data_IF_175636169058
#
_entry.id   IF_175636169058
#
_cell.length_a   1.000
_cell.length_b   1.000
_cell.length_c   1.000
_cell.angle_alpha   90.00
_cell.angle_beta   90.00
_cell.angle_gamma   90.00
#
_symmetry.space_group_name_H-M   'P 1'
#
loop_
_entity.id
_entity.type
_entity.pdbx_description
1 polymer ?
#
# COMPACT_ATOMS: atom_id res chain seq x y z
N UNK A 1 -10.59 16.03 -4.24
CA UNK A 1 -10.96 14.39 -4.44
C UNK A 1 -12.33 14.29 -3.91
N UNK A 2 -13.17 13.65 -4.58
CA UNK A 2 -14.37 13.24 -4.66
C UNK A 2 -14.17 11.67 -3.08
N UNK A 3 -14.47 11.77 -2.18
CA UNK A 3 -14.99 10.82 -0.71
C UNK A 3 -14.89 9.71 -1.33
N UNK A 4 -14.21 8.86 -1.75
CA UNK A 4 -14.20 7.52 -2.14
C UNK A 4 -15.38 6.64 -1.23
N UNK A 5 -15.86 5.96 -1.37
CA UNK A 5 -17.41 5.73 -0.33
C UNK A 5 -16.73 4.08 -0.60
N UNK A 6 -15.88 3.63 -0.17
CA UNK A 6 -15.12 2.68 0.20
C UNK A 6 -15.13 2.62 1.53
N UNK A 7 -15.73 1.23 2.60
CA UNK A 7 -15.65 0.96 3.55
C UNK A 7 -14.32 0.36 4.09
N UNK A 8 -13.34 0.80 4.72
CA UNK A 8 -12.53 -0.16 5.58
C UNK A 8 -12.54 -0.81 6.43
N UNK A 9 -11.93 -1.94 6.23
CA UNK A 9 -11.59 -2.98 7.86
C UNK A 9 -10.53 -2.68 8.19
N UNK A 10 -10.31 -2.17 9.32
CA UNK A 10 -9.15 -2.71 10.33
C UNK A 10 -9.47 -3.98 11.39
N UNK A 11 -8.63 -4.95 11.31
CA UNK A 11 -8.22 -6.08 12.12
C UNK A 11 -7.26 -6.13 12.79
N UNK A 12 -7.31 -6.46 13.89
CA UNK A 12 -5.38 -6.51 14.67
C UNK A 12 -5.39 -8.33 14.56
N UNK A 13 -4.01 -8.74 14.17
CA UNK A 13 -3.56 -10.06 14.58
C UNK A 13 -2.56 -10.32 15.71
N UNK A 14 -2.36 -10.89 16.45
CA UNK A 14 -1.44 -11.20 17.48
C UNK A 14 0.19 -11.61 16.76
N UNK A 15 -0.07 -12.16 15.60
CA UNK A 15 1.28 -12.58 14.97
C UNK A 15 1.06 -12.89 13.60
N UNK A 16 1.92 -13.82 13.01
CA UNK A 16 1.80 -14.05 11.60
C UNK A 16 0.78 -15.15 11.28
N UNK A 17 1.17 -16.13 11.87
CA UNK A 17 -0.19 -16.81 11.69
C UNK A 17 -1.35 -16.54 11.59
N UNK A 18 -2.14 -15.91 12.30
CA UNK A 18 -3.39 -15.34 13.11
C UNK A 18 -3.40 -14.40 11.66
N UNK A 19 -2.95 -13.74 11.18
CA UNK A 19 -2.81 -12.51 9.98
C UNK A 19 -2.96 -13.32 8.67
N UNK A 20 -2.52 -14.48 8.82
CA UNK A 20 -2.20 -15.15 7.66
C UNK A 20 -4.14 -15.85 7.40
N UNK A 21 -4.25 -16.43 8.64
CA UNK A 21 -5.96 -16.73 8.84
C UNK A 21 -7.02 -15.97 8.28
N UNK A 22 -6.80 -15.09 8.85
CA UNK A 22 -7.70 -13.95 8.71
C UNK A 22 -7.58 -13.69 7.50
N UNK A 23 -7.12 -13.28 6.90
CA UNK A 23 -6.65 -12.86 5.61
C UNK A 23 -7.19 -13.62 4.56
N UNK A 24 -7.06 -15.27 4.93
CA UNK A 24 -7.40 -16.45 4.00
C UNK A 24 -9.33 -16.46 3.76
N UNK A 25 -9.62 -16.01 5.23
CA UNK A 25 -11.15 -15.91 5.93
C UNK A 25 -12.09 -15.37 5.25
N UNK A 26 -11.13 -13.37 5.03
CA UNK A 26 -11.53 -12.41 4.14
C UNK A 26 -11.88 -12.88 2.82
N UNK A 27 -11.38 -13.38 2.26
CA UNK A 27 -10.88 -13.98 0.90
C UNK A 27 -11.80 -14.83 0.27
N UNK A 28 -12.36 -15.67 1.32
CA UNK A 28 -13.13 -16.59 0.94
C UNK A 28 -14.12 -16.64 -0.03
N UNK A 29 -14.60 -15.34 0.33
CA UNK A 29 -15.95 -15.03 -1.34
C UNK A 29 -15.56 -14.26 -2.22
N UNK A 30 -14.07 -14.09 -2.35
CA UNK A 30 -13.48 -13.17 -3.48
C UNK A 30 -13.04 -13.75 -4.57
N UNK A 31 -13.45 -13.30 -5.78
CA UNK A 31 -12.65 -14.31 -6.92
C UNK A 31 -11.34 -13.63 -7.49
N UNK A 32 -10.87 -12.22 -6.57
CA UNK A 32 -9.51 -12.00 -6.81
C UNK A 32 -8.96 -10.73 -5.31
N UNK A 33 -8.24 -11.02 -4.91
CA UNK A 33 -7.56 -10.30 -3.94
C UNK A 33 -6.27 -9.50 -4.90
N UNK A 34 -6.62 -8.27 -4.74
CA UNK A 34 -5.41 -6.95 -5.08
C UNK A 34 -4.79 -6.54 -3.66
N UNK A 35 -2.98 -6.71 -4.00
CA UNK A 35 -2.57 -5.75 -2.87
C UNK A 35 -1.51 -5.39 -3.47
N UNK A 36 -0.87 -4.27 -2.86
CA UNK A 36 0.42 -3.88 -3.00
C UNK A 36 1.41 -4.55 -2.88
N UNK A 37 2.76 -4.26 -3.83
CA UNK A 37 3.88 -4.75 -3.54
C UNK A 37 4.49 -4.78 -2.61
N UNK A 38 4.70 -6.04 -1.79
CA UNK A 38 5.95 -6.42 -0.97
C UNK A 38 7.09 -6.25 -1.41
N UNK A 39 8.08 -5.24 -1.01
CA UNK A 39 9.33 -5.17 -1.16
C UNK A 39 10.13 -6.33 0.40
N UNK A 40 9.75 -5.89 1.42
CA UNK A 40 10.85 -6.30 2.47
C UNK A 40 10.61 -7.91 2.30
N UNK A 41 11.60 -8.93 3.13
CA UNK A 41 11.93 -10.10 2.92
C UNK A 41 10.01 -11.14 3.64
N UNK A 42 9.74 -10.18 4.41
CA UNK A 42 8.38 -10.42 5.69
C UNK A 42 7.38 -11.19 5.20
N UNK A 43 7.30 -9.38 4.39
CA UNK A 43 6.32 -9.43 3.69
C UNK A 43 5.36 -10.15 2.01
N UNK A 44 6.90 -10.52 1.58
CA UNK A 44 7.06 -11.07 0.43
C UNK A 44 6.76 -12.33 0.97
N UNK A 45 6.97 -13.04 1.49
CA UNK A 45 6.76 -14.21 2.58
C UNK A 45 5.36 -14.46 2.97
N UNK A 46 4.75 -13.06 3.44
CA UNK A 46 2.82 -13.73 3.48
C UNK A 46 2.31 -13.12 2.36
N UNK A 47 2.90 -12.44 0.83
CA UNK A 47 1.60 -12.47 0.12
C UNK A 47 2.52 -14.17 -0.28
N UNK A 48 3.40 -14.57 -0.33
CA UNK A 48 3.64 -15.66 -1.22
C UNK A 48 2.84 -16.93 0.03
N UNK A 49 2.33 -17.01 1.12
CA UNK A 49 1.77 -17.77 1.48
C UNK A 49 0.37 -17.82 1.52
N UNK A 50 -0.09 -16.67 1.55
CA UNK A 50 -1.24 -15.75 1.35
C UNK A 50 -1.81 -16.76 -0.70
N UNK A 51 -0.78 -16.05 -1.44
CA UNK A 51 -1.36 -17.27 -2.73
C UNK A 51 -1.27 -18.43 -3.04
N UNK A 52 -0.73 -18.66 -2.28
CA UNK A 52 -0.92 -20.74 -1.97
C UNK A 52 -1.64 -20.86 -1.31
N UNK A 53 -2.16 -20.28 -0.63
CA UNK A 53 -3.88 -20.49 0.16
C UNK A 53 -5.34 -19.94 -0.99
N UNK A 54 -4.79 -19.05 -1.70
CA UNK A 54 -5.58 -18.65 -2.78
C UNK A 54 -5.48 -19.72 -4.03
N UNK A 55 -4.50 -19.88 -4.41
CA UNK A 55 -3.92 -20.59 -5.21
C UNK A 55 -5.17 -22.10 -5.27
N UNK A 56 -4.90 -23.06 -3.86
CA UNK A 56 -5.76 -24.02 -3.20
C UNK A 56 -7.22 -23.61 -3.38
N UNK A 57 -7.48 -22.72 -3.10
CA UNK A 57 -9.07 -22.20 -2.99
C UNK A 57 -9.41 -21.73 -4.74
N UNK A 58 -8.78 -21.93 -5.91
CA UNK A 58 -9.25 -21.04 -6.87
C UNK A 58 -9.20 -19.84 -7.10
N UNK A 59 -8.88 -18.77 -6.12
CA UNK A 59 -8.89 -17.65 -6.53
C UNK A 59 -7.36 -17.12 -6.91
N UNK A 60 -7.58 -15.39 -7.40
CA UNK A 60 -6.72 -14.94 -8.27
C UNK A 60 -6.08 -13.75 -7.15
N UNK A 61 -4.20 -13.96 -7.21
CA UNK A 61 -3.63 -12.93 -6.79
C UNK A 61 -3.42 -12.18 -7.42
N UNK A 62 -3.38 -10.81 -7.46
CA UNK A 62 -2.76 -9.50 -8.35
C UNK A 62 -2.13 -8.80 -7.20
N UNK A 63 -0.73 -8.45 -7.68
CA UNK A 63 -0.02 -7.59 -7.33
C UNK A 63 0.73 -6.16 -8.03
N UNK A 64 0.10 -5.35 -7.35
CA UNK A 64 0.00 -4.15 -8.05
C UNK A 64 1.47 -3.24 -7.24
N UNK A 65 2.25 -2.80 -7.89
CA UNK A 65 3.53 -1.76 -7.66
C UNK A 65 3.43 -0.06 -7.60
N UNK A 66 2.47 0.31 -6.52
CA UNK A 66 2.01 1.44 -6.35
C UNK A 66 3.36 2.72 -5.28
N UNK A 67 4.06 1.97 -4.81
CA UNK A 67 5.11 2.49 -4.31
C UNK A 67 6.31 2.91 -5.15
N UNK A 68 6.33 2.47 -6.05
CA UNK A 68 7.52 3.00 -7.19
C UNK A 68 6.97 3.85 -8.45
N UNK A 69 7.64 4.88 -9.14
CA UNK A 69 7.06 5.35 -10.22
C UNK A 69 7.40 4.27 -11.50
N UNK A 70 8.17 3.58 -11.75
CA UNK A 70 8.66 1.91 -12.45
C UNK A 70 9.01 1.17 -11.53
N UNK A 71 7.73 0.02 -11.95
CA UNK A 71 8.12 -1.32 -11.71
C UNK A 71 9.22 -2.17 -11.44
N UNK A 72 9.34 -2.65 -10.58
CA UNK A 72 11.03 -2.73 -10.33
C UNK A 72 11.16 -3.90 -11.33
N UNK A 73 10.57 -5.00 -12.25
CA UNK A 73 11.06 -5.79 -12.53
C UNK A 73 11.04 -5.46 -14.11
N UNK A 74 10.29 -3.73 -14.29
CA UNK A 74 10.12 -3.39 -15.24
C UNK A 74 11.71 -2.33 -15.42
N UNK A 75 12.54 -1.90 -14.46
CA UNK A 75 13.24 -1.33 -14.07
C UNK A 75 14.89 -1.79 -14.87
N UNK A 76 14.71 -3.18 -13.96
CA UNK A 76 15.96 -3.83 -14.42
C UNK A 76 15.80 -5.24 -14.10
N UNK A 77 16.42 -6.06 -14.26
CA UNK A 77 16.16 -7.59 -14.48
C UNK A 77 16.89 -8.27 -13.47
N UNK A 78 18.15 -7.52 -12.98
CA UNK A 78 19.28 -7.48 -12.09
C UNK A 78 19.45 -6.37 -10.90
N UNK A 79 19.71 -6.61 -10.12
CA UNK A 79 20.74 -5.66 -9.21
C UNK A 79 21.65 -4.84 -9.48
N UNK A 80 21.05 -3.70 -9.31
CA UNK A 80 22.17 -2.74 -9.86
C UNK A 80 23.36 -2.27 -8.94
N UNK A 81 24.86 -1.75 -9.66
CA UNK A 81 25.87 -1.52 -9.19
C UNK A 81 25.38 -0.27 -8.05
N UNK A 82 24.88 0.79 -8.79
CA UNK A 82 24.08 1.53 -8.33
C UNK A 82 23.54 2.56 -8.74
N UNK A 83 22.89 4.33 -8.70
CA UNK A 83 22.47 4.82 -9.39
C UNK A 83 22.91 5.19 -10.82
N UNK A 84 24.26 5.24 -11.05
CA UNK A 84 24.92 5.24 -12.09
C UNK A 84 24.39 4.19 -13.22
N UNK A 85 24.00 3.12 -13.02
CA UNK A 85 23.36 2.18 -13.54
C UNK A 85 22.29 1.82 -13.74
N UNK A 86 21.23 2.03 -12.86
CA UNK A 86 20.30 2.12 -12.75
C UNK A 86 19.43 3.18 -13.57
N UNK A 87 19.97 4.20 -13.48
CA UNK A 87 19.18 5.78 -13.90
C UNK A 87 18.81 5.56 -15.18
N UNK A 88 19.89 4.87 -15.85
CA UNK A 88 19.58 5.23 -17.60
C UNK A 88 18.13 4.29 -18.22
N UNK A 89 18.39 2.93 -16.84
CA UNK A 89 17.30 1.64 -17.33
C UNK A 89 15.99 2.54 -16.68
N UNK A 90 15.96 3.04 -15.61
CA UNK A 90 14.68 3.89 -15.39
C UNK A 90 14.20 4.70 -15.94
N UNK A 91 14.74 5.55 -16.50
CA UNK A 91 14.60 7.12 -17.35
C UNK A 91 14.36 6.81 -19.03
N UNK A 92 14.34 5.13 -19.03
CA UNK A 92 13.51 4.80 -20.65
C UNK A 92 12.23 4.85 -20.90
N UNK A 93 11.48 3.88 -19.30
CA UNK A 93 10.49 3.75 -18.36
C UNK A 93 9.49 4.99 -18.30
N UNK A 94 10.25 6.30 -17.31
CA UNK A 94 9.75 7.00 -16.49
C UNK A 94 8.87 8.21 -17.26
N UNK A 95 8.99 8.37 -18.80
CA UNK A 95 8.24 9.49 -19.42
C UNK A 95 6.75 9.03 -19.53
N UNK A 96 7.05 7.94 -20.22
CA UNK A 96 5.83 6.89 -20.24
C UNK A 96 4.93 6.47 -19.35
N UNK A 97 5.21 6.18 -17.57
CA UNK A 97 4.97 6.19 -16.84
C UNK A 97 4.14 7.10 -15.85
N UNK A 98 4.76 8.39 -16.36
CA UNK A 98 4.32 9.46 -15.82
C UNK A 98 3.12 10.45 -16.90
N UNK A 99 3.03 10.03 -17.89
CA UNK A 99 2.07 10.17 -19.26
C UNK A 99 1.20 9.47 -18.66
N UNK A 100 0.82 8.47 -18.22
CA UNK A 100 0.13 7.65 -17.66
C UNK A 100 -1.64 8.11 -16.81
N UNK A 101 -2.65 8.12 -17.56
CA UNK A 101 -3.81 8.87 -16.95
C UNK A 101 -4.65 8.08 -16.20
N UNK A 102 -4.78 8.26 -15.01
CA UNK A 102 -5.82 6.99 -14.23
C UNK A 102 -7.03 7.96 -13.58
N UNK A 103 -7.83 7.83 -14.37
CA UNK A 103 -9.16 8.29 -14.60
C UNK A 103 -10.33 7.07 -14.12
N UNK A 104 -9.38 6.21 -13.54
CA UNK A 104 -10.36 4.82 -13.39
C UNK A 104 -10.67 5.38 -11.98
N UNK A 105 -12.13 5.82 -11.72
CA UNK A 105 -12.78 5.70 -10.32
C UNK A 105 -13.90 4.16 -10.07
N UNK A 106 -13.70 3.88 -9.34
CA UNK A 106 -14.75 2.70 -9.08
C UNK A 106 -15.89 3.16 -9.43
N UNK A 107 -16.38 2.71 -10.90
CA UNK A 107 -17.87 3.69 -10.71
C UNK A 107 -18.96 2.54 -10.24
N UNK A 108 -18.75 1.34 -9.26
CA UNK A 108 -20.33 1.23 -9.03
C UNK A 108 -19.51 0.43 -7.07
N UNK A 109 -19.78 1.39 -5.91
CA UNK A 109 -19.65 1.20 -4.71
C UNK A 109 -19.93 -0.45 -3.94
N UNK A 110 -19.02 -0.85 -3.34
CA UNK A 110 -19.62 -2.27 -2.59
C UNK A 110 -21.02 -1.86 -2.06
N UNK A 111 -22.03 -2.14 -2.40
CA UNK A 111 -23.70 -1.93 -1.88
C UNK A 111 -23.24 -2.56 -0.28
N UNK A 112 -22.55 -3.90 0.53
CA UNK A 112 -22.78 -3.76 1.88
C UNK A 112 -21.33 -4.88 1.89
N UNK A 113 -20.12 -4.14 2.36
CA UNK A 113 -18.84 -5.46 2.89
C UNK A 113 -20.02 -5.79 4.03
N UNK A 114 -20.72 -6.09 4.76
CA UNK A 114 -21.49 -6.94 5.71
C UNK A 114 -22.38 -8.15 5.13
N UNK A 115 -22.12 -8.30 3.64
CA UNK A 115 -22.97 -9.24 2.96
C UNK A 115 -21.05 -10.17 3.01
N UNK A 116 -20.20 -10.02 2.42
CA UNK A 116 -18.83 -10.58 1.91
C UNK A 116 -18.33 -10.48 3.09
N UNK A 117 -18.24 -9.98 3.99
CA UNK A 117 -17.47 -9.86 5.23
C UNK A 117 -17.46 -11.14 6.23
N UNK A 118 -17.01 -12.36 5.87
CA UNK A 118 -17.19 -13.60 6.60
C UNK A 118 -17.41 -13.72 7.57
N UNK A 119 -18.36 -13.73 8.68
CA UNK A 119 -18.79 -14.04 10.18
C UNK A 119 -17.88 -14.42 11.19
N UNK A 120 -17.30 -13.65 12.25
CA UNK A 120 -16.84 -13.76 13.13
C UNK A 120 -15.21 -13.49 12.78
N UNK A 121 -15.09 -12.14 12.07
CA UNK A 121 -13.60 -11.56 12.36
C UNK A 121 -14.02 -10.16 13.36
N UNK A 122 -13.17 -10.13 14.43
CA UNK A 122 -13.44 -9.01 15.16
C UNK A 122 -12.78 -7.86 14.80
N UNK A 123 -13.64 -6.65 14.02
CA UNK A 123 -13.03 -5.55 13.80
C UNK A 123 -12.13 -4.66 14.83
N UNK A 124 -11.33 -3.93 15.06
CA UNK A 124 -10.01 -3.44 16.35
C UNK A 124 -10.81 -2.36 16.39
N UNK A 125 -11.00 -1.82 17.52
CA UNK A 125 -10.91 -0.60 18.27
C UNK A 125 -9.99 0.08 18.28
N UNK A 126 -10.23 0.92 16.95
CA UNK A 126 -9.33 1.98 16.80
C UNK A 126 -8.92 2.76 17.86
N UNK A 127 -10.09 3.90 18.78
CA UNK A 127 -9.83 4.32 19.87
C UNK A 127 -8.82 4.11 21.06
N UNK A 128 -9.19 2.60 21.31
CA UNK A 128 -7.98 2.00 22.16
C UNK A 128 -6.62 1.61 21.84
N UNK A 129 -7.06 1.56 20.50
CA UNK A 129 -5.32 0.99 19.88
C UNK A 129 -4.94 2.50 19.33
N UNK A 130 -5.78 3.39 18.93
CA UNK A 130 -5.10 4.72 19.15
C UNK A 130 -4.21 5.36 20.62
N UNK A 131 -5.36 4.92 21.44
CA UNK A 131 -4.66 5.11 23.07
C UNK A 131 -3.19 4.45 23.39
N UNK A 132 -3.55 3.27 22.96
CA UNK A 132 -2.21 2.60 23.28
C UNK A 132 -0.86 3.25 22.35
N UNK A 133 -1.25 3.59 20.69
CA UNK A 133 -0.18 3.95 20.09
C UNK A 133 0.43 5.43 20.47
N UNK A 134 -0.31 6.27 21.28
CA UNK A 134 -0.31 7.34 21.41
C UNK A 134 0.65 7.66 22.65
N UNK A 135 0.05 6.33 23.87
CA UNK A 135 1.15 6.11 24.75
C UNK A 135 2.61 5.43 24.61
N UNK A 136 2.87 4.79 23.20
CA UNK A 136 3.97 4.03 23.01
C UNK A 136 5.10 4.57 22.22
N UNK A 137 4.11 5.98 21.63
CA UNK A 137 4.74 6.92 20.21
C UNK A 137 6.56 7.63 21.42
N UNK A 138 6.97 7.34 21.46
CA UNK A 138 8.65 8.39 21.76
C UNK A 138 8.74 8.89 20.71
N UNK A 139 9.02 9.60 19.95
CA UNK A 139 8.96 10.50 18.84
C UNK A 139 8.13 12.25 19.37
N UNK A 140 9.44 12.71 19.10
CA UNK A 140 9.20 13.90 18.94
C UNK A 140 9.10 14.95 18.02
N UNK A 141 9.25 14.11 16.89
CA UNK A 141 9.55 14.88 15.47
C UNK A 141 8.44 15.65 15.29
N UNK A 142 7.45 15.92 15.74
CA UNK A 142 6.44 17.37 15.42
C UNK A 142 6.02 17.24 14.18
N UNK A 143 6.17 16.13 13.31
CA UNK A 143 5.51 15.35 12.26
C UNK A 143 4.07 15.00 12.55
N UNK A 144 3.19 15.32 11.88
CA UNK A 144 1.67 14.61 11.52
C UNK A 144 1.15 14.13 10.89
N UNK A 145 1.02 12.62 11.46
CA UNK A 145 1.00 11.39 10.25
C UNK A 145 -0.27 11.81 9.34
N UNK A 146 -0.64 10.84 7.99
CA UNK A 146 -1.63 11.30 7.76
C UNK A 146 -1.66 12.11 5.79
N UNK A 147 -2.08 11.60 4.41
CA UNK A 147 -2.40 11.84 3.53
C UNK A 147 -2.76 13.36 3.61
N UNK A 148 -3.49 14.41 4.10
CA UNK A 148 -3.83 15.54 3.91
C UNK A 148 -2.69 16.59 4.34
N UNK A 149 -2.28 15.90 5.22
CA UNK A 149 -0.85 16.50 6.01
C UNK A 149 0.41 16.22 5.15
N UNK A 150 0.53 15.12 4.81
CA UNK A 150 1.71 14.62 3.26
C UNK A 150 1.94 15.57 2.17
N UNK A 151 0.25 16.03 1.92
CA UNK A 151 0.12 16.61 0.52
C UNK A 151 0.21 18.01 0.88
N UNK A 152 0.04 18.75 1.76
CA UNK A 152 0.15 20.20 2.37
C UNK A 152 1.84 20.03 2.39
N UNK A 153 2.09 19.12 2.82
CA UNK A 153 3.77 19.39 3.13
C UNK A 153 4.69 19.50 1.49
N UNK A 154 4.23 18.67 0.82
CA UNK A 154 4.47 18.00 -0.63
C UNK A 154 4.79 19.79 -1.51
N UNK A 155 3.16 20.24 -0.98
CA UNK A 155 3.05 21.57 -2.26
C UNK A 155 3.96 22.83 -0.94
N UNK A 156 3.86 22.93 -0.08
CA UNK A 156 4.40 23.53 0.30
C UNK A 156 6.45 23.58 0.07
N UNK A 157 6.47 22.24 -0.02
CA UNK A 157 8.24 22.12 -0.44
C UNK A 157 8.32 22.71 -2.14
N UNK A 158 7.32 22.49 -2.63
CA UNK A 158 7.64 22.40 -4.40
C UNK A 158 7.32 24.38 -4.50
N UNK A 159 6.21 24.82 -3.87
CA UNK A 159 6.32 26.26 -3.61
C UNK A 159 7.50 27.17 -3.21
N UNK A 160 8.26 26.49 -2.01
CA UNK A 160 9.09 27.45 -1.63
C UNK A 160 10.38 27.01 -1.50
N UNK A 161 10.49 25.75 -1.53
CA UNK A 161 11.85 25.10 -0.91
C UNK A 161 12.61 24.57 -2.01
N UNK A 162 11.89 23.89 -3.06
CA UNK A 162 12.23 23.56 -4.00
C UNK A 162 12.96 24.41 -5.60
N UNK A 163 12.92 25.52 -5.24
CA UNK A 163 13.72 26.54 -5.74
C UNK A 163 15.08 26.97 -5.53
N UNK A 164 15.60 26.07 -4.36
CA UNK A 164 16.89 26.60 -3.71
C UNK A 164 17.21 25.25 -3.13
N UNK A 165 16.83 24.19 -3.52
CA UNK A 165 16.92 22.44 -3.60
C UNK A 165 18.38 22.16 -3.46
N UNK A 166 18.76 22.34 -4.96
CA UNK A 166 19.96 21.80 -4.99
C UNK A 166 21.24 22.61 -4.03
N UNK A 167 21.37 24.06 -4.66
CA UNK A 167 22.35 24.89 -3.72
C UNK A 167 22.25 24.59 -2.23
N UNK A 168 21.12 24.06 -1.60
CA UNK A 168 20.62 24.49 -0.03
C UNK A 168 21.04 22.48 0.70
N UNK A 169 20.55 21.64 -0.33
CA UNK A 169 20.72 20.35 0.18
C UNK A 169 22.57 20.13 0.52
#
# INVERSE_FOLDING_TARGET
>A
MEEIKAKLLCVKAKGYEEALSVAVKLCENACEVIVDAAYLREDREFEERLNDSLIKASRKLTRVEGNVSVPVNLASNCVEWGARTLRPKVWQHVKAMLAEKWDDVPTTPCDSIKKSVVSGIAEMNLDEELKKAEADCKSDSGLTGGEKVAQRMLNFFITNRLVNYHPGR
#
